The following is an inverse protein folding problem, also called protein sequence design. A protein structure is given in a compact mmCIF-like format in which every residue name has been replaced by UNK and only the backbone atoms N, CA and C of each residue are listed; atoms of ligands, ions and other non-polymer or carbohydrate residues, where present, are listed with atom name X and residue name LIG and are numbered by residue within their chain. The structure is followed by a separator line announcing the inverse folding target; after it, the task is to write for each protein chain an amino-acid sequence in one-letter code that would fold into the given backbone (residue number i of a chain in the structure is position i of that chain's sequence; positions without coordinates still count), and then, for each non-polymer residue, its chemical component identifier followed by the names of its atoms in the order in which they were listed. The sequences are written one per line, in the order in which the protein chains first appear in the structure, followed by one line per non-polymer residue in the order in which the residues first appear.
data_IF_897918888333
#
_entry.id   IF_897918888333
#
_cell.length_a   1.000
_cell.length_b   1.000
_cell.length_c   1.000
_cell.angle_alpha   90.00
_cell.angle_beta   90.00
_cell.angle_gamma   90.00
#
_symmetry.space_group_name_H-M   'P 1'
#
loop_
_entity.id
_entity.type
_entity.pdbx_description
1 polymer ?
#
# COMPACT_ATOMS: atom_id res chain seq x y z
N UNK A 1 -0.93 -10.06 2.00
CA UNK A 1 -0.11 -8.92 1.26
C UNK A 1 1.47 -9.14 1.32
N UNK A 2 1.88 -8.73 2.43
CA UNK A 2 3.44 -8.97 3.07
C UNK A 2 4.48 -10.00 3.09
N UNK A 3 3.75 -11.40 2.88
CA UNK A 3 4.01 -12.44 2.54
C UNK A 3 4.81 -12.14 1.14
N UNK A 4 3.57 -11.73 0.10
CA UNK A 4 3.85 -12.03 -1.46
C UNK A 4 4.96 -10.53 -1.42
N UNK A 5 5.25 -9.27 -0.71
CA UNK A 5 6.03 -8.39 -0.66
C UNK A 5 7.94 -8.62 -0.30
N UNK A 6 6.98 -9.25 0.88
CA UNK A 6 8.48 -9.87 1.33
C UNK A 6 9.26 -10.90 0.20
N UNK A 7 8.52 -12.04 -0.68
CA UNK A 7 9.57 -12.57 -1.99
C UNK A 7 9.73 -12.00 -3.08
N UNK A 8 9.48 -10.71 -3.35
CA UNK A 8 9.64 -9.35 -4.22
C UNK A 8 10.49 -8.23 -3.83
N UNK A 9 11.67 -8.58 -3.40
CA UNK A 9 12.60 -7.75 -2.88
C UNK A 9 13.10 -6.45 -3.57
N UNK A 10 12.99 -6.06 -5.03
CA UNK A 10 12.45 -5.31 -5.72
C UNK A 10 11.62 -4.34 -5.60
N UNK A 11 10.52 -4.72 -5.39
CA UNK A 11 9.25 -3.89 -4.71
C UNK A 11 9.77 -2.67 -3.87
N UNK A 12 10.05 -1.21 -3.89
CA UNK A 12 10.20 -0.56 -2.98
C UNK A 12 9.30 0.46 -2.35
N UNK A 13 8.48 0.56 -3.02
CA UNK A 13 7.07 1.24 -3.08
C UNK A 13 5.88 0.67 -3.39
N UNK A 14 4.72 1.05 -2.37
CA UNK A 14 3.19 0.57 -3.35
C UNK A 14 2.35 2.15 -3.16
N UNK A 15 1.55 1.88 -4.30
CA UNK A 15 0.49 3.44 -4.33
C UNK A 15 -1.02 2.45 -4.76
N UNK A 16 -1.40 3.19 -3.52
CA UNK A 16 -2.71 3.04 -3.13
C UNK A 16 -3.79 4.39 -3.61
N UNK A 17 -5.06 3.90 -4.48
CA UNK A 17 -5.64 4.82 -4.75
C UNK A 17 -7.02 4.60 -3.48
N UNK A 18 -7.32 5.67 -2.61
CA UNK A 18 -7.97 6.01 -1.86
C UNK A 18 -9.47 6.82 -2.37
N UNK A 19 -10.44 6.28 -2.90
CA UNK A 19 -11.94 6.46 -3.98
C UNK A 19 -13.11 5.74 -3.11
N UNK A 20 -14.05 6.66 -2.37
CA UNK A 20 -15.27 6.15 -2.15
C UNK A 20 -15.68 5.76 -3.50
N UNK A 21 -15.64 6.35 -4.58
CA UNK A 21 -16.78 5.96 -6.18
C UNK A 21 -15.20 6.18 -7.03
N UNK A 22 -15.00 5.05 -7.46
CA UNK A 22 -14.37 4.41 -8.63
C UNK A 22 -14.65 5.05 -9.72
N UNK A 23 -13.67 5.42 -10.74
CA UNK A 23 -14.45 6.35 -12.37
C UNK A 23 -15.87 4.57 -12.74
N UNK A 24 -15.64 3.94 -12.54
CA UNK A 24 -16.60 3.05 -13.18
C UNK A 24 -17.85 2.52 -12.09
N UNK A 25 -18.29 3.11 -10.77
CA UNK A 25 -19.19 3.30 -10.34
C UNK A 25 -20.01 2.65 -9.45
N UNK A 26 -19.61 1.58 -8.95
CA UNK A 26 -20.11 1.09 -7.71
C UNK A 26 -19.42 0.40 -6.70
N UNK A 27 -17.98 0.93 -6.90
CA UNK A 27 -16.86 0.13 -5.75
C UNK A 27 -16.42 1.33 -4.49
N UNK A 28 -16.59 0.96 -3.44
CA UNK A 28 -16.03 1.51 -2.42
C UNK A 28 -14.63 1.09 -2.34
N UNK A 29 -13.45 1.61 -2.69
CA UNK A 29 -11.90 1.01 -2.67
C UNK A 29 -11.36 2.28 -1.79
N UNK A 30 -12.03 3.07 -0.71
CA UNK A 30 -11.55 3.58 0.69
C UNK A 30 -11.14 2.84 1.42
N UNK A 31 -9.90 3.12 1.99
CA UNK A 31 -9.06 2.20 3.01
C UNK A 31 -9.64 1.95 3.91
N UNK A 32 -10.84 2.74 4.39
CA UNK A 32 -11.34 2.73 5.73
C UNK A 32 -13.03 2.16 5.45
N UNK A 33 -13.48 1.45 4.25
CA UNK A 33 -14.97 0.96 3.59
C UNK A 33 -14.99 0.05 4.61
N UNK A 34 -14.07 -0.46 5.39
CA UNK A 34 -14.18 -1.41 6.31
C UNK A 34 -13.11 -1.54 6.89
N UNK A 35 -13.61 -1.73 8.37
CA UNK A 35 -12.51 -1.75 9.65
C UNK A 35 -11.45 -2.74 9.37
N UNK A 36 -11.73 -4.01 8.74
CA UNK A 36 -10.82 -5.12 8.14
C UNK A 36 -9.53 -4.32 7.67
N UNK A 37 -10.34 -3.25 6.81
CA UNK A 37 -9.25 -3.02 5.64
C UNK A 37 -8.52 -1.29 6.38
N UNK A 38 -9.00 -0.83 7.20
CA UNK A 38 -8.34 -0.14 8.01
C UNK A 38 -6.99 -0.58 8.57
N UNK A 39 -7.63 -1.78 9.09
CA UNK A 39 -6.81 -2.51 10.13
C UNK A 39 -5.42 -2.84 9.25
N UNK A 40 -5.88 -3.77 8.41
CA UNK A 40 -4.55 -4.01 7.25
C UNK A 40 -3.77 -3.22 6.61
N UNK A 41 -4.58 -2.16 6.29
CA UNK A 41 -3.95 -1.06 5.75
C UNK A 41 -2.66 -0.44 6.99
N UNK A 42 -3.15 -0.14 8.48
CA UNK A 42 -2.37 0.07 9.46
C UNK A 42 -1.20 -0.50 9.48
N UNK A 43 -1.36 -2.32 9.41
CA UNK A 43 -0.19 -3.31 9.47
C UNK A 43 0.70 -3.25 8.73
N UNK A 44 0.31 -2.65 7.62
CA UNK A 44 1.42 -2.50 6.26
C UNK A 44 2.10 -1.67 6.16
N UNK A 45 1.31 -0.40 6.55
CA UNK A 45 2.11 0.99 6.43
C UNK A 45 3.18 0.94 7.37
N UNK A 46 2.92 0.24 8.83
CA UNK A 46 3.51 0.00 9.65
C UNK A 46 5.38 -1.22 9.64
N UNK A 47 5.05 -1.93 8.56
CA UNK A 47 6.07 -2.80 8.48
C UNK A 47 7.11 -2.28 7.79
N UNK A 48 8.30 -2.47 8.42
CA UNK A 48 9.35 -1.87 7.92
C UNK A 48 10.68 -2.42 7.13
N UNK A 49 9.64 -3.37 6.01
CA UNK A 49 9.60 -3.60 4.71
C UNK A 49 9.80 -1.94 3.54
N UNK A 50 8.85 -1.11 4.41
CA UNK A 50 8.89 0.47 3.46
C UNK A 50 9.83 1.53 4.74
N UNK A 51 10.58 1.05 5.48
CA UNK A 51 11.71 1.71 5.53
C UNK A 51 12.82 1.51 4.90
N UNK A 52 13.28 2.77 3.84
CA UNK A 52 13.66 2.58 2.48
C UNK A 52 14.14 3.75 2.62
N UNK A 53 15.61 3.71 2.65
CA UNK A 53 16.45 4.57 2.00
C UNK A 53 16.53 4.77 0.91
N UNK A 54 16.26 5.86 0.27
CA UNK A 54 15.84 6.94 -1.53
C UNK A 54 17.71 6.89 -1.33
N UNK A 55 18.17 6.13 -2.50
CA UNK A 55 19.58 7.09 -2.58
C UNK A 55 19.30 7.71 -3.91
N UNK A 56 19.43 8.99 -4.09
CA UNK A 56 19.22 9.88 -5.35
C UNK A 56 20.39 9.29 -6.17
N UNK A 57 19.89 8.98 -7.42
CA UNK A 57 20.70 8.60 -8.28
C UNK A 57 21.98 9.44 -8.98
N UNK A 58 22.86 8.96 -8.83
CA UNK A 58 24.70 9.56 -9.00
C UNK A 58 24.64 9.65 -10.92
N UNK A 59 24.43 10.77 -11.25
CA UNK A 59 24.22 11.03 -12.65
C UNK A 59 25.76 10.71 -13.24
#
# INVERSE_FOLDING_TARGET
MLPELRRRPAIKAIVYFDTENDAFGDRDISVDSSESGLAAFRRLAADPIFDVTVRPHAG
#
